data_IF_672159899855
#
_entry.id   IF_672159899855
#
_cell.length_a   1.000
_cell.length_b   1.000
_cell.length_c   1.000
_cell.angle_alpha   90.00
_cell.angle_beta   90.00
_cell.angle_gamma   90.00
#
_symmetry.space_group_name_H-M   'P 1'
#
loop_
_entity.id
_entity.type
_entity.pdbx_description
1 polymer ?
#
# COMPACT_ATOMS: atom_id res chain seq x y z
N UNK A 1 10.37 13.08 11.18
CA UNK A 1 10.09 12.29 12.80
C UNK A 1 9.43 10.92 12.41
N UNK A 2 8.52 10.73 11.81
CA UNK A 2 8.16 9.48 11.08
C UNK A 2 8.50 9.03 10.44
N UNK A 3 9.88 9.16 9.41
CA UNK A 3 10.40 8.32 8.60
C UNK A 3 12.07 7.93 9.81
N UNK A 4 12.22 9.21 10.51
CA UNK A 4 13.27 8.63 11.34
C UNK A 4 12.77 7.17 12.60
N UNK A 5 11.52 7.61 13.09
CA UNK A 5 10.81 6.71 13.78
C UNK A 5 10.72 5.41 12.58
N UNK A 6 10.49 5.35 11.22
CA UNK A 6 10.31 3.81 10.55
C UNK A 6 11.40 3.64 10.40
N UNK A 7 12.63 4.13 10.18
CA UNK A 7 13.99 3.58 10.25
C UNK A 7 14.83 3.17 11.48
N UNK A 8 13.90 3.79 12.72
CA UNK A 8 14.54 3.00 14.15
C UNK A 8 13.50 1.30 14.34
N UNK A 9 12.42 1.45 13.40
CA UNK A 9 11.27 0.81 13.77
C UNK A 9 11.84 -0.68 13.23
N UNK A 10 12.16 -0.14 11.81
CA UNK A 10 12.57 -1.23 10.83
C UNK A 10 14.09 -1.79 11.23
N UNK A 11 14.74 -1.37 11.77
CA UNK A 11 16.18 -2.30 12.50
C UNK A 11 15.97 -3.08 13.30
N UNK A 12 14.67 -3.00 14.09
CA UNK A 12 14.12 -4.00 15.27
C UNK A 12 13.24 -5.06 14.59
N UNK A 13 12.46 -4.64 13.54
CA UNK A 13 10.86 -5.54 12.89
C UNK A 13 11.88 -5.95 11.44
N UNK A 14 12.92 -6.07 10.92
CA UNK A 14 13.26 -5.79 9.26
C UNK A 14 12.72 -7.59 9.14
N UNK A 15 13.67 -8.34 10.34
CA UNK A 15 12.78 -9.64 10.18
C UNK A 15 11.44 -10.37 9.74
N UNK A 16 10.54 -9.45 10.23
CA UNK A 16 9.33 -9.98 10.13
C UNK A 16 8.70 -9.45 8.55
N UNK A 17 9.94 -8.83 7.46
CA UNK A 17 9.40 -8.56 5.80
C UNK A 17 10.41 -9.97 5.06
N UNK A 18 9.12 -10.93 4.78
CA UNK A 18 9.77 -11.61 3.38
C UNK A 18 10.79 -10.72 2.35
N UNK A 19 10.44 -9.62 2.39
CA UNK A 19 10.15 -8.85 0.91
C UNK A 19 11.01 -6.98 1.84
N UNK A 20 12.45 -7.24 1.92
CA UNK A 20 12.41 -5.79 2.95
C UNK A 20 12.70 -4.93 2.05
N UNK A 21 12.00 -4.16 3.00
CA UNK A 21 11.80 -2.43 2.71
C UNK A 21 13.65 -1.75 2.68
N UNK A 22 13.77 -1.16 1.56
CA UNK A 22 15.35 -0.43 1.13
C UNK A 22 14.89 0.98 1.13
N UNK A 23 15.96 1.63 1.98
CA UNK A 23 15.21 3.70 1.90
C UNK A 23 16.13 3.34 0.36
N UNK A 24 15.61 4.22 -0.61
CA UNK A 24 15.24 4.45 -1.98
C UNK A 24 15.34 6.12 -2.51
N UNK A 25 14.62 7.06 -1.26
CA UNK A 25 14.50 8.58 -1.27
C UNK A 25 14.60 8.94 -0.07
N UNK A 26 14.19 10.09 -0.01
CA UNK A 26 13.78 10.70 1.42
C UNK A 26 12.76 9.94 2.43
N UNK A 27 11.72 9.92 1.59
CA UNK A 27 10.70 9.08 2.30
C UNK A 27 9.97 8.23 1.41
N UNK A 28 11.00 7.37 0.44
CA UNK A 28 10.41 6.28 -0.66
C UNK A 28 11.63 4.97 -0.28
N UNK A 29 10.90 4.24 -0.12
CA UNK A 29 11.23 3.36 0.27
C UNK A 29 10.79 1.65 -1.35
N UNK A 30 12.03 1.53 -1.27
CA UNK A 30 11.97 0.02 -2.45
C UNK A 30 11.69 -0.85 -1.43
N UNK A 31 10.57 -2.25 -1.85
CA UNK A 31 10.97 -3.57 -1.44
C UNK A 31 12.11 -4.34 -2.38
N UNK A 32 12.87 -5.21 -1.50
CA UNK A 32 13.92 -6.21 -2.11
C UNK A 32 13.07 -7.58 -2.73
N UNK A 33 13.68 -7.36 -3.87
CA UNK A 33 12.93 -8.20 -4.63
C UNK A 33 11.65 -7.80 -5.73
N UNK A 34 10.82 -7.23 -5.20
CA UNK A 34 9.95 -6.43 -5.52
C UNK A 34 9.89 -5.42 -6.98
N UNK A 35 9.59 -5.48 -7.55
CA UNK A 35 9.50 -4.34 -8.86
C UNK A 35 8.01 -3.66 -8.89
N UNK A 36 8.10 -2.06 -9.41
CA UNK A 36 6.91 -1.38 -9.92
C UNK A 36 6.36 -1.34 -8.90
N UNK A 37 6.55 -1.22 -7.01
CA UNK A 37 5.64 -1.12 -5.84
C UNK A 37 6.77 -0.49 -4.85
N UNK A 38 6.61 0.55 -4.49
CA UNK A 38 7.19 1.53 -3.61
C UNK A 38 6.60 1.59 -2.08
N UNK A 39 7.25 1.69 -1.22
CA UNK A 39 6.64 2.64 -0.18
C UNK A 39 6.99 3.93 0.67
N UNK A 40 5.88 4.90 0.35
CA UNK A 40 6.03 6.24 0.78
C UNK A 40 5.35 5.89 2.13
N UNK A 41 6.65 7.15 3.09
CA UNK A 41 6.04 7.82 4.59
C UNK A 41 6.16 9.23 4.05
N UNK A 42 4.86 10.16 4.38
CA UNK A 42 4.50 11.19 3.98
C UNK A 42 4.71 11.41 5.19
N UNK A 43 5.37 12.53 5.90
CA UNK A 43 5.90 12.99 7.27
C UNK A 43 4.52 14.22 7.39
N UNK A 44 4.36 14.85 6.47
CA UNK A 44 3.51 16.22 6.73
C UNK A 44 1.84 15.77 7.16
N UNK A 45 1.42 14.52 7.07
CA UNK A 45 -0.13 14.12 6.60
C UNK A 45 0.59 12.81 7.55
N UNK A 46 1.90 12.73 8.04
CA UNK A 46 1.52 11.48 9.10
C UNK A 46 1.25 10.17 8.46
N UNK A 47 1.66 9.71 7.43
CA UNK A 47 0.59 8.58 6.58
C UNK A 47 1.88 7.70 5.85
N UNK A 48 1.26 6.49 5.74
CA UNK A 48 2.41 5.50 4.52
C UNK A 48 1.25 4.93 3.70
N UNK A 49 1.86 4.99 1.90
CA UNK A 49 1.22 4.20 1.21
C UNK A 49 1.83 3.62 0.22
N UNK A 50 1.50 2.66 -0.55
CA UNK A 50 2.29 1.71 -1.54
C UNK A 50 1.91 2.58 -2.73
N UNK A 51 3.20 3.13 -3.59
CA UNK A 51 2.67 3.53 -4.80
C UNK A 51 3.56 2.64 -5.96
N UNK A 52 2.49 2.84 -6.98
CA UNK A 52 3.02 1.56 -8.25
C UNK A 52 2.97 2.87 -8.96
N UNK A 53 4.26 2.14 -9.66
CA UNK A 53 5.12 2.79 -10.86
C UNK A 53 4.64 2.82 -11.85
N UNK A 54 3.68 3.46 -12.78
CA UNK A 54 3.11 3.83 -13.83
C UNK A 54 3.48 4.89 -14.76
N UNK A 55 3.25 4.07 -16.29
CA UNK A 55 3.64 5.37 -17.16
C UNK A 55 2.43 6.43 -17.46
N UNK A 56 2.13 6.77 -16.30
CA UNK A 56 1.02 8.23 -16.07
C UNK A 56 1.77 8.93 -15.42
N UNK A 57 2.26 10.43 -16.55
CA UNK A 57 2.89 11.46 -16.10
C UNK A 57 2.30 12.40 -14.66
N UNK A 58 0.95 12.26 -14.26
CA UNK A 58 0.35 13.00 -13.21
C UNK A 58 -0.31 12.98 -11.88
N UNK A 59 -0.69 11.52 -11.80
CA UNK A 59 -0.76 10.78 -10.35
C UNK A 59 -0.36 9.59 -9.99
N UNK A 60 0.40 9.77 -9.60
CA UNK A 60 1.20 7.86 -8.88
C UNK A 60 -0.59 7.54 -8.18
N UNK A 61 -0.19 6.20 -9.09
CA UNK A 61 -1.28 5.66 -8.43
C UNK A 61 -0.90 4.59 -6.81
N UNK A 62 -1.87 5.32 -6.12
CA UNK A 62 -1.27 4.81 -4.78
C UNK A 62 -2.82 3.75 -3.67
N UNK A 63 -2.05 3.56 -2.68
CA UNK A 63 -3.09 2.87 -1.79
C UNK A 63 -2.47 3.21 -0.82
N UNK A 64 -3.23 3.58 0.24
CA UNK A 64 -3.26 4.79 1.84
C UNK A 64 -3.34 2.92 2.24
N UNK A 65 -2.00 3.23 3.46
CA UNK A 65 -1.96 1.46 4.47
C UNK A 65 -2.74 2.60 5.89
N UNK A 66 -2.47 3.55 6.40
CA UNK A 66 -2.41 4.03 7.69
C UNK A 66 -1.80 5.42 7.69
N UNK A 67 -2.71 6.05 8.37
CA UNK A 67 -2.54 7.28 8.34
C UNK A 67 -2.86 7.94 10.10
N UNK A 68 -2.68 9.02 10.35
CA UNK A 68 -3.18 9.81 11.74
C UNK A 68 -3.53 11.04 11.38
N UNK A 69 -4.89 11.34 11.99
CA UNK A 69 -5.43 12.63 11.62
C UNK A 69 -5.51 13.57 12.33
N UNK A 70 -5.27 13.22 13.38
CA UNK A 70 -5.99 14.33 14.94
C UNK A 70 -5.00 14.13 16.52
N UNK A 71 -3.95 13.62 16.21
CA UNK A 71 -3.27 13.28 17.25
C UNK A 71 -3.35 14.12 18.61
N UNK A 72 -3.90 13.23 19.47
CA UNK A 72 -3.88 14.06 21.07
C UNK A 72 -3.56 13.60 21.96
N UNK A 73 -2.83 13.80 22.90
CA UNK A 73 -2.81 13.20 24.62
C UNK A 73 -3.60 13.31 25.31
N UNK A 74 -4.25 12.38 25.93
CA UNK A 74 -5.35 13.05 26.72
C UNK A 74 -4.78 12.14 28.25
N UNK A 75 -4.77 13.11 29.33
CA UNK A 75 -4.18 12.67 30.68
C UNK A 75 -4.86 11.43 31.39
N UNK A 76 -4.36 10.43 31.81
CA UNK A 76 -4.44 9.10 32.38
C UNK A 76 -5.32 8.11 31.17
N UNK A 77 -5.05 8.72 29.89
CA UNK A 77 -5.41 7.41 29.47
C UNK A 77 -4.01 7.43 28.03
N UNK A 78 -3.29 8.25 27.48
CA UNK A 78 -2.63 8.75 26.72
C UNK A 78 -2.53 9.27 25.49
N UNK A 79 -2.11 8.87 24.14
CA UNK A 79 -2.05 9.58 23.23
C UNK A 79 -3.29 8.66 22.28
N UNK A 80 -3.77 9.51 21.48
CA UNK A 80 -5.28 9.12 20.61
C UNK A 80 -5.22 9.34 19.35
N UNK A 81 -5.88 9.41 17.87
CA UNK A 81 -6.20 9.72 16.65
C UNK A 81 -7.39 10.38 17.01
N UNK A 82 -8.27 11.27 17.48
CA UNK A 82 -9.41 11.75 17.27
C UNK A 82 -9.71 12.27 15.94
N UNK A 83 -9.38 11.73 14.65
CA UNK A 83 -9.97 11.69 13.47
C UNK A 83 -11.19 10.75 13.23
N UNK A 84 -11.28 9.40 14.19
CA UNK A 84 -11.94 8.09 13.77
C UNK A 84 -13.23 8.52 14.77
N UNK A 85 -14.31 7.97 14.37
CA UNK A 85 -15.81 7.78 15.13
C UNK A 85 -14.92 7.70 16.47
N UNK A 86 -16.15 8.05 17.78
CA UNK A 86 -16.03 7.75 19.35
C UNK A 86 -15.62 6.18 19.51
N UNK A 87 -16.24 5.15 18.98
CA UNK A 87 -16.12 3.91 18.77
C UNK A 87 -15.09 3.35 18.85
N UNK A 88 -14.36 4.05 17.72
CA UNK A 88 -13.17 3.48 17.39
C UNK A 88 -11.99 4.08 18.21
N UNK A 89 -11.88 4.88 18.73
CA UNK A 89 -10.75 5.75 19.42
C UNK A 89 -9.98 4.16 20.15
N UNK A 90 -8.91 4.59 20.29
CA UNK A 90 -8.33 3.65 20.70
C UNK A 90 -6.69 4.40 21.30
N UNK A 91 -6.49 4.35 22.62
CA UNK A 91 -5.23 4.79 23.48
C UNK A 91 -4.53 3.98 23.45
N UNK A 92 -3.07 4.61 23.38
CA UNK A 92 -1.54 4.04 23.27
C UNK A 92 -1.03 5.23 24.48
N UNK A 93 0.17 4.24 25.22
CA UNK A 93 0.85 4.65 26.44
C UNK A 93 1.92 5.79 25.76
N UNK A 94 1.99 6.01 24.53
CA UNK A 94 3.31 6.26 23.98
C UNK A 94 2.91 7.04 22.37
N UNK A 95 3.34 7.98 21.64
CA UNK A 95 2.95 8.56 20.63
C UNK A 95 3.66 7.29 19.71
N UNK A 96 4.93 6.62 19.60
CA UNK A 96 5.61 5.92 19.19
C UNK A 96 4.35 4.13 18.89
N UNK A 97 4.24 3.96 19.96
CA UNK A 97 2.91 2.82 19.96
C UNK A 97 1.75 3.26 18.50
N UNK A 98 1.45 4.33 19.07
CA UNK A 98 -0.12 4.85 18.20
C UNK A 98 0.53 5.17 16.88
N UNK A 99 1.85 5.44 16.20
CA UNK A 99 2.39 5.49 15.27
C UNK A 99 2.73 4.09 14.67
N UNK A 100 3.26 2.89 15.52
CA UNK A 100 3.85 1.02 15.31
C UNK A 100 2.27 1.00 14.82
N UNK A 101 1.37 1.07 15.68
CA UNK A 101 -0.24 0.26 15.34
C UNK A 101 -1.05 0.63 14.02
N UNK A 102 -0.72 1.60 14.03
CA UNK A 102 -1.72 2.88 13.05
C UNK A 102 -1.15 2.87 11.79
N UNK A 103 0.18 2.72 11.30
CA UNK A 103 1.25 3.11 10.16
C UNK A 103 1.64 1.91 9.97
N UNK A 104 2.74 1.42 11.09
CA UNK A 104 4.10 0.66 10.71
C UNK A 104 3.60 -0.91 10.69
N UNK A 105 2.11 -1.26 11.33
CA UNK A 105 2.01 -2.08 11.27
C UNK A 105 1.19 -2.88 10.00
N UNK A 106 0.01 -1.75 9.41
CA UNK A 106 -0.40 -2.03 8.43
C UNK A 106 0.91 -2.19 7.15
N UNK A 107 1.50 -2.00 6.79
CA UNK A 107 2.50 -2.12 5.81
C UNK A 107 3.20 -3.80 5.96
N UNK A 108 3.36 -3.79 7.41
CA UNK A 108 3.89 -5.74 7.35
C UNK A 108 2.42 -6.38 7.07
N UNK A 109 1.40 -6.02 7.33
CA UNK A 109 0.09 -6.91 7.06
C UNK A 109 -0.46 -6.67 5.53
N UNK A 110 0.31 -5.05 5.37
CA UNK A 110 0.12 -5.47 3.24
C UNK A 110 0.83 -6.48 2.84
N UNK A 111 2.31 -6.40 3.32
CA UNK A 111 3.43 -6.91 2.50
C UNK A 111 3.10 -8.61 2.73
N UNK A 112 2.76 -8.96 3.66
CA UNK A 112 2.24 -10.35 4.24
C UNK A 112 1.24 -11.26 2.93
N UNK A 113 -0.09 -10.47 2.81
CA UNK A 113 -1.09 -10.48 2.38
C UNK A 113 -1.07 -10.52 0.81
N UNK A 114 0.31 -9.83 0.51
CA UNK A 114 0.36 -9.09 -1.12
C UNK A 114 1.64 -10.00 -1.88
N UNK A 115 2.89 -10.01 -0.86
CA UNK A 115 4.27 -10.19 -1.69
C UNK A 115 3.91 -11.33 -1.87
N UNK A 116 3.39 -12.30 -2.18
CA UNK A 116 3.31 -13.71 -2.06
C UNK A 116 3.60 -14.50 -3.79
N UNK A 117 4.63 -15.33 -3.49
CA UNK A 117 4.91 -15.68 -4.83
C UNK A 117 4.39 -16.66 -5.75
N UNK A 118 4.35 -15.76 -6.81
CA UNK A 118 3.34 -16.18 -7.96
C UNK A 118 2.05 -14.92 -8.05
N UNK A 119 1.81 -14.24 -7.30
CA UNK A 119 1.11 -13.01 -8.24
C UNK A 119 1.82 -12.49 -8.28
N UNK A 120 1.02 -11.21 -8.87
CA UNK A 120 1.57 -10.43 -9.79
C UNK A 120 0.98 -8.80 -9.89
N UNK A 121 1.25 -8.10 -10.02
CA UNK A 121 1.16 -7.00 -10.24
C UNK A 121 0.18 -6.55 -11.73
N UNK A 122 -1.65 -6.05 -11.35
CA UNK A 122 -2.65 -5.65 -12.10
C UNK A 122 -2.74 -4.23 -12.31
N UNK A 123 -2.89 -3.78 -13.23
CA UNK A 123 -3.40 -2.60 -13.27
C UNK A 123 -4.60 -2.63 -14.18
N UNK A 124 -6.01 -1.97 -13.78
CA UNK A 124 -6.88 -2.23 -14.71
C UNK A 124 -7.70 -0.43 -14.95
N UNK A 125 -7.47 -0.19 -16.08
CA UNK A 125 -7.45 1.19 -17.30
C UNK A 125 -9.03 0.61 -16.94
N UNK A 126 -10.24 1.87 -16.63
CA UNK A 126 -11.16 2.11 -17.37
C UNK A 126 -11.54 3.92 -17.08
N UNK A 127 -12.05 3.81 -18.20
CA UNK A 127 -12.24 5.14 -18.97
C UNK A 127 -11.28 6.18 -18.09
N UNK A 128 -10.21 6.28 -17.73
CA UNK A 128 -8.77 7.03 -17.82
C UNK A 128 -8.74 7.13 -16.19
N UNK A 129 -9.29 6.15 -15.27
CA UNK A 129 -9.11 5.69 -13.80
C UNK A 129 -8.07 4.46 -13.80
N UNK A 130 -7.25 4.33 -13.51
CA UNK A 130 -6.56 3.01 -13.01
C UNK A 130 -6.26 2.72 -12.00
N UNK A 131 -6.77 1.52 -11.48
CA UNK A 131 -6.83 0.34 -10.21
C UNK A 131 -5.79 -0.28 -10.52
N UNK A 132 -5.06 -0.39 -9.23
CA UNK A 132 -3.79 -1.59 -8.82
C UNK A 132 -4.39 -2.60 -8.25
N UNK A 133 -3.93 -3.42 -8.21
CA UNK A 133 -4.36 -4.93 -7.73
C UNK A 133 -3.28 -5.89 -7.46
N UNK A 134 -3.33 -6.11 -6.59
CA UNK A 134 -1.78 -7.76 -6.26
C UNK A 134 -2.47 -8.60 -5.83
N UNK A 135 -2.34 -10.21 -7.03
CA UNK A 135 -3.06 -10.99 -6.28
C UNK A 135 -2.43 -12.33 -7.28
N UNK A 136 -2.54 -13.53 -6.89
CA UNK A 136 -2.78 -15.00 -7.82
C UNK A 136 -3.44 -15.35 -8.87
N UNK A 137 -3.63 -16.52 -9.44
CA UNK A 137 -4.77 -16.77 -10.36
C UNK A 137 -6.52 -16.74 -9.75
N UNK A 138 -6.90 -16.63 -8.71
CA UNK A 138 -8.06 -16.04 -8.48
C UNK A 138 -8.64 -14.54 -8.70
N UNK A 139 -7.43 -14.04 -8.20
CA UNK A 139 -7.41 -12.40 -8.74
C UNK A 139 -7.77 -11.88 -10.19
N UNK A 140 -6.51 -12.40 -10.96
CA UNK A 140 -7.23 -12.46 -12.22
C UNK A 140 -8.34 -13.40 -12.77
N UNK A 141 -9.05 -14.18 -12.21
CA UNK A 141 -10.37 -14.72 -12.72
C UNK A 141 -11.19 -13.40 -12.19
N UNK A 142 -11.15 -12.20 -11.23
CA UNK A 142 -12.01 -11.80 -11.45
C UNK A 142 -11.74 -10.58 -12.08
N UNK A 143 -10.68 -10.31 -12.08
CA UNK A 143 -10.19 -8.98 -12.58
C UNK A 143 -10.71 -9.48 -14.39
N UNK A 144 -10.59 -10.35 -14.83
CA UNK A 144 -11.04 -10.63 -16.57
C UNK A 144 -12.94 -11.13 -16.12
N UNK A 145 -13.49 -11.25 -15.30
CA UNK A 145 -14.70 -11.44 -15.00
C UNK A 145 -15.71 -9.63 -15.24
N UNK A 146 -14.60 -8.62 -14.75
CA UNK A 146 -14.77 -7.54 -14.77
C UNK A 146 -14.59 -6.83 -16.01
N UNK A 147 -13.52 -7.25 -17.16
CA UNK A 147 -13.47 -6.87 -17.88
C UNK A 147 -14.69 -7.20 -18.77
N UNK A 148 -15.09 -8.54 -18.85
CA UNK A 148 -16.31 -9.40 -19.13
C UNK A 148 -18.05 -8.13 -19.41
N UNK A 149 -17.90 -7.85 -17.74
CA UNK A 149 -19.39 -7.00 -17.75
C UNK A 149 -18.99 -6.05 -18.31
N UNK A 150 -18.10 -5.14 -18.35
CA UNK A 150 -17.99 -3.98 -19.05
C UNK A 150 -17.98 -3.82 -20.66
N UNK A 151 -17.44 -5.04 -21.38
CA UNK A 151 -18.11 -5.02 -22.62
C UNK A 151 -19.58 -5.54 -23.03
N UNK A 152 -20.02 -5.79 -21.87
CA UNK A 152 -21.47 -6.87 -22.29
C UNK A 152 -22.41 -5.53 -22.18
N UNK A 153 -22.64 -4.63 -21.26
CA UNK A 153 -23.43 -3.86 -21.25
C UNK A 153 -24.32 -2.75 -22.27
N UNK A 154 -25.14 -3.08 -23.04
CA UNK A 154 -26.26 -2.83 -23.84
C UNK A 154 -26.18 -1.24 -24.23
N UNK A 155 -25.95 -0.56 -23.26
CA UNK A 155 -26.05 1.41 -23.48
C UNK A 155 -25.46 2.29 -23.17
N UNK A 156 -23.52 1.62 -23.12
CA UNK A 156 -22.35 2.58 -22.98
C UNK A 156 -21.47 2.06 -23.87
N UNK A 157 -21.50 3.10 -24.34
CA UNK A 157 -19.69 2.58 -25.04
C UNK A 157 -18.92 2.14 -23.64
N UNK A 158 -18.58 0.86 -25.21
CA UNK A 158 -17.96 0.12 -24.25
C UNK A 158 -16.27 0.67 -23.99
N UNK A 159 -16.71 0.80 -22.15
CA UNK A 159 -15.67 1.25 -21.63
C UNK A 159 -14.32 1.14 -21.65
N UNK A 160 -13.08 1.63 -22.46
CA UNK A 160 -11.83 0.69 -22.90
C UNK A 160 -11.27 0.35 -21.34
N UNK A 161 -11.76 -1.21 -21.04
CA UNK A 161 -11.58 -1.59 -20.44
C UNK A 161 -9.98 -2.48 -20.56
N UNK A 162 -8.64 -1.94 -20.16
CA UNK A 162 -7.46 -2.39 -20.09
C UNK A 162 -7.00 -2.83 -19.23
N UNK A 163 -5.99 -4.02 -19.23
CA UNK A 163 -5.91 -4.72 -18.25
C UNK A 163 -4.16 -5.30 -18.18
N UNK A 164 -2.96 -4.46 -17.79
CA UNK A 164 -1.72 -4.62 -17.86
C UNK A 164 -1.60 -5.39 -16.54
N UNK A 165 -0.66 -6.56 -16.85
CA UNK A 165 0.04 -7.40 -16.16
C UNK A 165 1.33 -7.04 -15.88
N UNK A 166 1.73 -7.45 -14.57
CA UNK A 166 3.34 -7.20 -14.58
C UNK A 166 3.70 -8.07 -13.71
N UNK A 167 5.04 -8.95 -13.57
CA UNK A 167 5.65 -9.54 -12.79
C UNK A 167 5.55 -8.36 -11.22
N UNK A 168 5.48 -9.13 -10.35
CA UNK A 168 5.62 -8.61 -9.09
C UNK A 168 7.10 -8.62 -8.64
N UNK A 169 7.77 -9.58 -9.01
CA UNK A 169 9.21 -10.16 -8.43
C UNK A 169 10.29 -9.96 -9.66
N UNK A 170 10.79 -9.67 -9.18
CA UNK A 170 12.27 -9.26 -10.01
C UNK A 170 12.54 -10.58 -10.44
N UNK A 171 11.90 -11.07 -11.61
CA UNK A 171 12.62 -12.63 -11.92
C UNK A 171 14.28 -12.44 -12.67
N UNK A 172 15.22 -11.72 -12.47
CA UNK A 172 16.65 -11.51 -13.11
C UNK A 172 17.43 -12.20 -12.24
N UNK A 173 17.06 -13.34 -12.29
CA UNK A 173 18.22 -14.92 -11.02
C UNK A 173 17.84 -16.05 -11.46
N UNK A 174 16.80 -16.23 -11.77
CA UNK A 174 16.51 -17.59 -11.96
C UNK A 174 16.75 -18.42 -13.29
N UNK A 175 17.91 -18.71 -13.38
CA UNK A 175 19.01 -19.19 -13.81
C UNK A 175 18.74 -21.01 -13.20
#
# INVERSE_FOLDING_TARGET
MLNELFEKWLQTNQDRFRYKPIKAGSDIYKFEGIINVYLLLQEETTESMILYDYECESCGILVDLGYLEKVKYIEGKGYTDLGWLDECIQYFLTYEEMVYATIFEPIVAYCDKHFIDGNHLYLVDMDGIVLPSIGGESKEKEIQKLKEKCTKTPNHKPNECEIYKYDLFDNKGKK
#
